data_IF_948703229177
#
_entry.id   IF_948703229177
#
_cell.length_a   1.000
_cell.length_b   1.000
_cell.length_c   1.000
_cell.angle_alpha   90.00
_cell.angle_beta   90.00
_cell.angle_gamma   90.00
#
_symmetry.space_group_name_H-M   'P 1'
#
loop_
_entity.id
_entity.type
_entity.pdbx_description
1 polymer ?
#
# COMPACT_ATOMS: atom_id res chain seq x y z
N UNK A 1 11.96 43.33 3.01
CA UNK A 1 12.13 41.33 2.24
C UNK A 1 12.25 41.16 3.16
N UNK A 2 11.18 40.54 4.10
CA UNK A 2 11.34 39.09 4.77
C UNK A 2 12.20 38.06 4.13
N UNK A 3 13.17 37.88 5.04
CA UNK A 3 13.98 36.33 4.97
C UNK A 3 12.55 35.14 4.47
N UNK A 4 12.21 35.30 3.52
CA UNK A 4 11.63 33.63 3.07
C UNK A 4 12.34 32.62 3.62
N UNK A 5 12.23 31.86 5.03
CA UNK A 5 12.70 30.98 5.75
C UNK A 5 12.84 30.03 4.66
N UNK A 6 13.83 29.36 4.31
CA UNK A 6 14.23 27.90 3.46
C UNK A 6 13.36 27.34 3.70
N UNK A 7 12.33 26.63 2.92
CA UNK A 7 11.65 25.56 3.16
C UNK A 7 12.56 23.69 3.12
N UNK A 8 13.05 23.58 4.35
CA UNK A 8 13.62 22.04 4.33
C UNK A 8 12.92 20.96 3.32
N UNK A 9 13.30 19.91 2.39
CA UNK A 9 12.62 19.03 2.11
C UNK A 9 11.66 17.69 3.02
N UNK A 10 12.32 18.20 4.37
CA UNK A 10 11.66 17.44 5.33
C UNK A 10 10.52 17.76 5.65
N UNK A 11 10.37 19.51 5.50
CA UNK A 11 9.00 19.90 5.87
C UNK A 11 7.66 19.78 5.19
N UNK A 12 8.32 19.39 3.55
CA UNK A 12 6.97 19.08 2.66
C UNK A 12 7.01 17.34 2.45
N UNK A 13 8.23 16.61 2.21
CA UNK A 13 7.83 15.61 1.88
C UNK A 13 8.18 14.36 3.79
N UNK A 14 6.61 13.74 3.37
CA UNK A 14 6.65 12.96 5.10
C UNK A 14 6.03 11.68 4.43
N UNK A 15 6.04 10.37 5.15
CA UNK A 15 5.68 9.26 4.66
C UNK A 15 5.05 8.61 5.86
N UNK A 16 3.72 8.84 6.19
CA UNK A 16 3.46 8.24 7.90
C UNK A 16 3.14 6.76 8.62
N UNK A 17 3.20 6.56 7.25
CA UNK A 17 3.34 4.87 7.29
C UNK A 17 4.40 4.22 7.75
N UNK A 18 5.57 4.62 6.82
CA UNK A 18 6.90 4.35 6.99
C UNK A 18 6.96 4.94 8.88
N UNK A 19 6.64 6.28 9.34
CA UNK A 19 7.05 6.93 10.51
C UNK A 19 5.87 5.88 11.84
N UNK A 20 5.02 5.34 10.86
CA UNK A 20 3.94 4.83 12.19
C UNK A 20 4.75 3.08 12.12
N UNK A 21 5.40 2.66 11.13
CA UNK A 21 6.57 1.42 11.19
C UNK A 21 7.19 1.15 11.75
N UNK A 22 8.24 2.23 11.86
CA UNK A 22 9.31 2.48 12.62
C UNK A 22 9.02 2.56 14.14
N UNK A 23 7.49 2.82 14.72
CA UNK A 23 7.10 2.62 15.88
C UNK A 23 6.74 1.68 15.93
N UNK A 24 6.68 0.38 15.67
CA UNK A 24 5.62 -0.62 15.57
C UNK A 24 4.26 -0.55 15.66
N UNK A 25 3.80 0.51 15.09
CA UNK A 25 2.36 0.71 15.22
C UNK A 25 1.56 0.08 14.52
N UNK A 26 0.51 -0.08 14.64
CA UNK A 26 -0.21 -1.05 13.27
C UNK A 26 -0.65 0.51 12.48
N UNK A 27 -0.56 0.45 11.14
CA UNK A 27 -1.33 0.73 10.16
C UNK A 27 -1.97 0.64 9.35
N UNK A 28 -3.70 1.53 9.74
CA UNK A 28 -4.95 0.98 9.17
C UNK A 28 -5.15 1.42 8.01
N UNK A 29 -5.42 0.82 6.27
CA UNK A 29 -5.49 0.95 5.21
C UNK A 29 -6.73 0.38 4.55
N UNK A 30 -7.19 1.29 3.97
CA UNK A 30 -8.50 1.16 3.12
C UNK A 30 -8.17 1.33 1.56
N UNK A 31 -8.58 -0.06 1.19
CA UNK A 31 -8.24 -0.07 -0.59
C UNK A 31 -9.38 0.58 -1.35
N UNK A 32 -9.30 1.24 -2.31
CA UNK A 32 -9.85 2.21 -2.83
C UNK A 32 -9.94 1.43 -4.51
N UNK A 33 -10.73 1.34 -5.17
CA UNK A 33 -11.89 0.98 -6.26
C UNK A 33 -12.69 1.26 -7.03
N UNK A 34 -13.30 2.21 -5.99
CA UNK A 34 -15.15 2.70 -6.85
C UNK A 34 -14.99 3.76 -6.42
N UNK A 35 -14.52 4.57 -6.00
CA UNK A 35 -14.35 6.22 -5.82
C UNK A 35 -13.32 6.93 -6.34
N UNK A 36 -13.42 7.75 -7.12
CA UNK A 36 -12.63 8.30 -7.78
C UNK A 36 -12.25 9.61 -7.70
N UNK A 37 -13.36 10.07 -7.01
CA UNK A 37 -12.59 11.62 -6.63
C UNK A 37 -12.82 11.78 -5.50
N UNK A 38 -11.55 12.85 -5.24
CA UNK A 38 -10.17 13.79 -4.78
C UNK A 38 -11.27 13.74 -2.91
N UNK A 39 -12.76 12.97 -2.64
CA UNK A 39 -13.12 13.06 -1.10
C UNK A 39 -12.95 12.00 -0.73
N UNK A 40 -12.41 11.01 -1.02
CA UNK A 40 -12.26 9.79 -0.41
C UNK A 40 -11.03 9.67 0.47
N UNK A 41 -9.95 10.70 0.10
CA UNK A 41 -8.84 10.96 0.98
C UNK A 41 -9.18 11.09 2.57
N UNK A 42 -10.29 12.61 2.19
CA UNK A 42 -10.66 13.12 3.46
C UNK A 42 -11.76 12.42 4.04
N UNK A 43 -12.60 11.57 3.33
CA UNK A 43 -13.36 10.55 3.86
C UNK A 43 -12.41 9.61 4.91
N UNK A 44 -11.91 9.03 4.33
CA UNK A 44 -10.80 7.75 4.65
C UNK A 44 -9.95 8.94 5.89
N UNK A 45 -9.47 9.93 5.97
CA UNK A 45 -8.80 10.62 6.80
C UNK A 45 -9.49 10.93 8.20
N UNK A 46 -10.93 11.13 8.13
CA UNK A 46 -11.57 11.71 9.09
C UNK A 46 -12.31 10.12 9.74
N UNK A 47 -12.24 8.97 8.90
CA UNK A 47 -12.68 7.70 9.29
C UNK A 47 -11.48 7.05 10.26
N UNK A 48 -10.38 7.46 10.14
CA UNK A 48 -8.90 7.17 10.89
C UNK A 48 -8.34 6.33 10.43
N UNK A 49 -8.36 6.04 8.37
CA UNK A 49 -7.28 5.45 8.08
C UNK A 49 -6.40 5.81 7.99
N UNK A 50 -5.30 5.63 7.94
CA UNK A 50 -3.24 5.94 7.44
C UNK A 50 -3.35 6.21 6.21
N UNK A 51 -3.58 5.14 5.65
CA UNK A 51 -3.41 4.72 4.16
C UNK A 51 -4.17 4.85 3.49
N UNK A 52 -4.23 5.20 1.76
CA UNK A 52 -4.86 4.49 0.73
C UNK A 52 -3.94 3.67 0.01
N UNK A 53 -4.81 2.25 -0.06
CA UNK A 53 -4.52 1.31 -1.14
C UNK A 53 -5.22 1.78 -2.19
N UNK A 54 -4.88 2.18 -3.47
CA UNK A 54 -5.36 2.61 -4.31
C UNK A 54 -5.17 1.35 -5.54
N UNK A 55 -6.20 1.24 -5.72
CA UNK A 55 -6.04 -0.40 -6.82
C UNK A 55 -5.97 -0.09 -8.30
N UNK A 56 -5.11 -0.20 -9.21
CA UNK A 56 -4.89 0.42 -9.87
C UNK A 56 -4.86 -1.20 -11.49
N UNK A 57 -5.10 -2.21 -10.74
CA UNK A 57 -5.26 -3.94 -11.13
C UNK A 57 -6.27 -4.23 -11.22
N UNK A 58 -7.18 -4.01 -10.19
CA UNK A 58 -9.47 -4.27 -10.28
C UNK A 58 -9.86 -3.36 -10.15
N UNK A 59 -9.47 -2.13 -10.26
CA UNK A 59 -10.80 -1.06 -10.84
C UNK A 59 -10.26 -0.33 -12.06
N UNK A 60 -11.33 0.48 -12.09
CA UNK A 60 -11.16 1.57 -13.73
C UNK A 60 -10.62 2.74 -13.62
N UNK A 61 -9.55 2.59 -12.30
CA UNK A 61 -8.67 4.07 -12.26
C UNK A 61 -7.89 4.00 -13.43
N UNK A 62 -7.92 5.66 -14.01
CA UNK A 62 -6.74 6.36 -15.09
C UNK A 62 -6.29 6.79 -14.28
N UNK A 63 -5.16 6.91 -14.83
CA UNK A 63 -3.67 7.37 -14.06
C UNK A 63 -4.29 9.42 -14.02
N UNK A 64 -4.67 9.81 -14.65
CA UNK A 64 -4.95 10.87 -14.04
C UNK A 64 -5.82 11.00 -12.78
N UNK A 65 -7.17 9.82 -12.48
CA UNK A 65 -7.57 9.89 -11.53
C UNK A 65 -7.16 9.51 -10.49
N UNK A 66 -6.19 8.56 -10.55
CA UNK A 66 -5.30 8.14 -9.51
C UNK A 66 -4.44 9.04 -9.03
N UNK A 67 -3.99 9.90 -9.98
CA UNK A 67 -2.69 11.09 -9.47
C UNK A 67 -3.80 12.29 -8.55
N UNK A 68 -4.98 12.14 -8.83
CA UNK A 68 -5.87 13.09 -8.42
C UNK A 68 -5.76 12.82 -6.77
N UNK A 69 -6.05 11.47 -6.55
CA UNK A 69 -6.59 11.18 -5.76
C UNK A 69 -5.12 11.16 -4.49
N UNK A 70 -4.03 10.72 -5.08
CA UNK A 70 -2.77 10.88 -4.41
C UNK A 70 -2.18 11.93 -4.06
N UNK A 71 -2.25 12.83 -5.34
CA UNK A 71 -2.17 14.31 -4.59
C UNK A 71 -2.71 15.23 -3.73
N UNK A 72 -3.80 14.93 -3.73
CA UNK A 72 -5.10 15.15 -2.31
C UNK A 72 -4.54 14.90 -1.02
N UNK A 73 -4.66 12.96 -1.17
CA UNK A 73 -3.88 12.21 -0.21
C UNK A 73 -2.74 12.64 0.56
N UNK A 74 -1.49 13.43 -0.34
CA UNK A 74 -0.46 14.01 0.67
C UNK A 74 -1.15 15.16 1.30
N UNK A 75 -1.90 16.01 0.83
CA UNK A 75 -2.09 17.59 1.15
C UNK A 75 -2.81 16.93 2.72
N UNK A 76 -3.92 16.11 2.96
CA UNK A 76 -4.75 15.46 4.20
C UNK A 76 -3.91 15.23 5.21
N UNK A 77 -2.18 14.46 4.60
CA UNK A 77 -1.42 14.19 5.22
C UNK A 77 -2.27 12.12 5.42
N UNK A 78 -2.08 11.42 4.69
CA UNK A 78 -2.90 9.93 4.61
C UNK A 78 -2.27 9.72 3.48
N UNK A 79 -1.14 8.44 3.38
CA UNK A 79 -0.12 7.64 2.96
C UNK A 79 -0.77 7.16 1.23
N UNK A 80 -0.66 7.63 0.22
CA UNK A 80 -1.01 6.53 -0.89
C UNK A 80 -0.11 5.62 -1.41
N UNK A 81 -0.46 4.61 -1.36
CA UNK A 81 -0.41 3.29 -1.85
C UNK A 81 -0.64 2.94 -3.16
N UNK A 82 -0.25 2.20 -4.44
CA UNK A 82 -0.90 2.23 -5.23
C UNK A 82 -0.30 0.95 -6.10
N UNK A 83 -1.51 -0.30 -5.87
CA UNK A 83 -0.82 -1.15 -6.71
C UNK A 83 -1.08 -1.23 -8.21
N UNK A 84 0.28 -1.26 -9.06
CA UNK A 84 0.24 -1.15 -9.82
C UNK A 84 -0.01 -2.09 -11.28
N UNK A 85 -0.49 -1.96 -12.34
CA UNK A 85 -0.84 -3.18 -13.31
C UNK A 85 0.61 -3.87 -13.87
N UNK A 86 1.59 -3.10 -13.75
CA UNK A 86 2.96 -3.65 -14.23
C UNK A 86 4.08 -3.18 -13.94
N UNK A 87 5.32 -3.70 -13.79
CA UNK A 87 6.47 -3.06 -13.56
C UNK A 87 6.46 -1.36 -14.59
N UNK A 88 6.10 -1.78 -16.12
CA UNK A 88 6.51 -0.29 -16.94
C UNK A 88 5.45 0.86 -16.30
N UNK A 89 4.45 0.38 -15.50
CA UNK A 89 3.75 1.80 -14.77
C UNK A 89 3.81 2.19 -13.99
N UNK A 90 5.18 1.74 -13.30
CA UNK A 90 6.28 2.27 -11.54
C UNK A 90 6.37 3.80 -11.72
N UNK A 91 7.16 4.15 -12.62
CA UNK A 91 7.76 5.41 -12.46
C UNK A 91 6.65 6.77 -12.51
N UNK A 92 5.47 6.14 -13.92
CA UNK A 92 4.70 7.16 -14.22
C UNK A 92 3.73 7.35 -13.01
N UNK A 93 3.60 6.31 -11.81
CA UNK A 93 2.64 6.37 -10.68
C UNK A 93 3.20 6.71 -9.79
N UNK A 94 4.40 6.96 -9.23
CA UNK A 94 5.30 7.20 -8.29
C UNK A 94 4.94 8.61 -8.63
N UNK A 95 5.64 8.90 -10.00
CA UNK A 95 6.04 10.67 -10.78
C UNK A 95 4.47 11.65 -10.41
N UNK A 96 2.78 10.51 -10.19
CA UNK A 96 1.95 11.38 -9.89
C UNK A 96 1.41 11.51 -8.88
N UNK A 97 2.14 11.54 -7.68
CA UNK A 97 2.05 11.37 -6.08
C UNK A 97 1.81 10.26 -5.48
N UNK A 98 2.31 9.12 -5.89
CA UNK A 98 2.40 7.83 -4.75
C UNK A 98 3.12 7.32 -4.11
N UNK A 99 3.01 7.84 -2.91
CA UNK A 99 4.35 7.39 -2.04
C UNK A 99 4.98 5.95 -1.91
N UNK A 100 4.20 5.42 -2.70
CA UNK A 100 4.91 3.75 -2.64
C UNK A 100 3.91 2.66 -3.62
N UNK A 101 4.52 1.60 -3.75
CA UNK A 101 3.54 0.75 -4.87
C UNK A 101 3.61 -0.54 -4.00
N UNK A 102 2.56 -1.00 -4.82
CA UNK A 102 2.13 -2.56 -4.41
C UNK A 102 2.28 -3.12 -5.45
N UNK A 103 3.35 -4.34 -5.51
CA UNK A 103 3.74 -4.79 -6.81
C UNK A 103 2.92 -6.24 -6.81
N UNK A 104 2.43 -6.41 -7.63
CA UNK A 104 1.24 -7.91 -7.71
C UNK A 104 2.33 -9.01 -8.37
N UNK A 105 1.94 -10.27 -7.84
CA UNK A 105 2.10 -10.94 -8.40
C UNK A 105 3.58 -11.85 -8.01
N UNK A 106 4.35 -11.07 -7.48
CA UNK A 106 6.09 -11.47 -7.01
C UNK A 106 5.95 -12.57 -6.67
N UNK A 107 6.89 -13.44 -7.49
CA UNK A 107 7.00 -14.99 -6.92
C UNK A 107 8.68 -15.14 -7.10
N UNK A 108 9.40 -14.24 -7.52
CA UNK A 108 10.90 -13.99 -7.48
C UNK A 108 11.79 -13.04 -6.59
N UNK A 109 12.88 -12.86 -6.54
CA UNK A 109 13.76 -12.03 -6.25
C UNK A 109 14.18 -11.01 -7.03
N UNK A 110 14.51 -11.93 -8.62
CA UNK A 110 14.62 -11.38 -9.69
C UNK A 110 13.23 -10.12 -10.33
N UNK A 111 11.95 -10.29 -9.74
CA UNK A 111 10.94 -9.44 -10.06
C UNK A 111 11.07 -8.63 -9.37
N UNK A 112 10.94 -8.85 -7.53
CA UNK A 112 10.89 -7.84 -6.64
C UNK A 112 12.41 -6.91 -6.97
N UNK A 113 13.24 -7.00 -7.81
CA UNK A 113 14.74 -6.13 -7.96
C UNK A 113 14.07 -5.82 -8.92
N UNK A 114 13.12 -6.79 -10.01
CA UNK A 114 13.01 -5.60 -11.23
C UNK A 114 11.83 -4.12 -10.62
N UNK A 115 10.83 -4.27 -9.74
CA UNK A 115 10.47 -3.36 -9.18
C UNK A 115 10.89 -2.11 -8.44
N UNK A 116 12.18 -2.52 -7.44
CA UNK A 116 13.03 -1.82 -7.08
C UNK A 116 13.56 -0.99 -7.63
N UNK A 117 14.31 -1.88 -9.03
CA UNK A 117 14.52 -1.15 -10.25
C UNK A 117 13.97 0.34 -10.95
N UNK A 118 12.65 0.42 -11.32
CA UNK A 118 12.05 0.95 -11.74
C UNK A 118 11.54 2.29 -10.71
N UNK A 119 11.44 1.30 -9.09
CA UNK A 119 10.77 2.62 -7.68
C UNK A 119 11.63 3.62 -7.58
N UNK A 120 12.98 2.89 -7.57
CA UNK A 120 14.56 3.86 -7.15
C UNK A 120 15.34 4.61 -7.81
N UNK A 121 15.72 5.56 -7.48
CA UNK A 121 16.94 6.15 -8.08
C UNK A 121 18.09 5.63 -8.31
N UNK A 122 19.08 6.03 -9.13
CA UNK A 122 20.45 5.63 -8.76
C UNK A 122 21.02 5.48 -7.79
N UNK A 123 22.23 4.67 -6.87
CA UNK A 123 22.97 3.56 -7.81
C UNK A 123 21.19 2.54 -7.34
N UNK A 124 20.49 2.11 -6.84
CA UNK A 124 19.96 1.55 -5.92
C UNK A 124 18.98 0.86 -7.14
N UNK A 125 18.34 2.14 -7.75
CA UNK A 125 17.59 1.64 -9.15
C UNK A 125 17.98 2.28 -10.82
N UNK A 126 17.13 2.57 -11.31
CA UNK A 126 16.94 3.52 -13.00
C UNK A 126 16.17 4.44 -13.01
N UNK A 127 15.15 4.66 -11.95
CA UNK A 127 13.95 5.62 -12.30
C UNK A 127 14.44 6.99 -12.51
N UNK A 128 14.00 7.47 -14.12
CA UNK A 128 14.21 8.68 -14.71
C UNK A 128 14.09 9.60 -13.57
N UNK A 129 14.19 10.72 -13.61
CA UNK A 129 13.86 12.28 -12.80
C UNK A 129 12.76 13.45 -13.66
N UNK A 130 12.09 13.28 -13.40
CA UNK A 130 11.06 14.44 -13.84
C UNK A 130 10.94 15.65 -13.43
N UNK A 131 11.86 15.91 -11.54
CA UNK A 131 11.97 17.18 -10.89
C UNK A 131 10.56 17.76 -10.54
N UNK A 132 10.82 18.57 -9.61
CA UNK A 132 9.09 19.20 -8.73
C UNK A 132 8.46 18.36 -9.23
N UNK A 133 8.11 17.20 -8.13
CA UNK A 133 7.03 16.27 -7.85
C UNK A 133 6.43 16.60 -7.04
N UNK A 134 4.97 16.11 -7.04
CA UNK A 134 3.61 16.57 -6.29
C UNK A 134 4.21 16.34 -4.41
N UNK A 135 5.15 15.19 -4.14
CA UNK A 135 5.82 15.02 -3.33
C UNK A 135 6.48 16.31 -2.66
N UNK A 136 7.19 16.60 -3.34
CA UNK A 136 7.58 18.10 -2.85
C UNK A 136 6.97 19.36 -3.29
N UNK A 137 5.59 19.19 -3.26
CA UNK A 137 5.21 20.21 -3.17
C UNK A 137 5.37 20.99 -5.09
N UNK A 138 5.64 20.75 -5.45
CA UNK A 138 5.88 21.14 -6.87
C UNK A 138 7.58 22.16 -6.94
N UNK A 139 8.18 22.39 -5.77
CA UNK A 139 8.98 22.79 -5.22
C UNK A 139 10.55 22.47 -5.65
N UNK A 140 11.20 23.13 -6.03
CA UNK A 140 12.84 22.64 -6.73
C UNK A 140 13.78 22.45 -5.43
N UNK A 141 14.65 21.83 -5.33
CA UNK A 141 15.46 21.05 -4.13
C UNK A 141 16.73 20.69 -5.06
N UNK A 142 17.95 20.83 -4.15
CA UNK A 142 19.20 20.19 -4.73
C UNK A 142 19.12 19.00 -5.32
N UNK A 143 19.09 18.72 -6.12
CA UNK A 143 19.05 17.13 -7.28
C UNK A 143 19.47 15.67 -6.24
N UNK A 144 20.88 15.96 -5.63
CA UNK A 144 21.11 14.92 -4.76
C UNK A 144 20.22 14.77 -3.05
N UNK A 145 19.91 15.48 -2.76
CA UNK A 145 18.71 16.07 -1.61
C UNK A 145 17.52 15.11 -1.69
N UNK A 146 17.20 16.19 -3.40
CA UNK A 146 15.71 15.32 -3.55
C UNK A 146 15.51 14.09 -3.76
N UNK A 147 16.46 13.52 -4.81
CA UNK A 147 16.43 11.87 -4.87
C UNK A 147 16.63 10.81 -3.45
N UNK A 148 17.67 11.02 -2.70
CA UNK A 148 17.84 10.56 -1.45
C UNK A 148 16.44 10.82 -0.48
N UNK A 149 15.97 12.18 -0.52
CA UNK A 149 14.67 12.10 0.53
C UNK A 149 13.22 10.98 -0.68
N UNK A 150 13.20 11.41 -1.76
CA UNK A 150 12.49 10.60 -2.25
C UNK A 150 12.56 9.06 -2.16
N UNK A 151 13.78 8.76 -1.91
CA UNK A 151 13.71 7.16 -1.99
C UNK A 151 13.97 6.75 -0.50
N UNK A 152 14.19 7.62 0.30
CA UNK A 152 13.95 7.15 1.43
C UNK A 152 12.30 7.00 2.06
N UNK A 153 11.61 7.90 1.35
CA UNK A 153 10.11 8.19 1.73
C UNK A 153 9.02 7.30 0.72
N UNK A 154 9.89 6.59 -0.32
CA UNK A 154 8.90 5.79 -1.63
C UNK A 154 9.00 4.21 -0.95
N UNK A 155 7.80 3.89 -0.86
CA UNK A 155 7.88 1.79 -0.43
C UNK A 155 7.97 1.26 -1.25
N UNK A 156 8.23 0.08 -1.59
CA UNK A 156 8.26 -1.20 -2.53
C UNK A 156 7.25 -2.31 -1.89
N UNK A 157 6.13 -2.56 -1.67
CA UNK A 157 5.40 -3.35 -1.68
C UNK A 157 5.40 -4.45 -2.58
N UNK A 158 6.15 -6.22 -1.69
CA UNK A 158 5.64 -7.13 -2.93
C UNK A 158 4.41 -7.49 -2.46
N UNK A 159 3.66 -8.30 -3.42
CA UNK A 159 2.57 -9.30 -3.21
C UNK A 159 2.41 -10.41 -3.33
N UNK A 160 2.64 -11.26 -2.13
CA UNK A 160 2.53 -12.66 -2.42
C UNK A 160 0.81 -13.37 -2.39
N UNK A 161 1.02 -14.11 -3.29
CA UNK A 161 -0.29 -14.45 -4.17
C UNK A 161 -0.37 -16.14 -4.37
N UNK A 162 0.90 -16.49 -4.27
CA UNK A 162 0.91 -18.33 -4.93
C UNK A 162 1.95 -18.61 -3.69
N UNK A 163 1.60 -19.85 -3.61
CA UNK A 163 2.53 -20.64 -3.23
C UNK A 163 4.23 -20.53 -3.37
N UNK A 164 4.66 -20.53 -4.53
CA UNK A 164 6.06 -20.08 -4.86
C UNK A 164 6.77 -18.66 -4.44
N UNK A 165 5.22 -17.72 -4.35
CA UNK A 165 6.15 -16.70 -3.57
C UNK A 165 6.21 -17.19 -1.98
N UNK A 166 5.42 -17.73 -1.08
CA UNK A 166 5.72 -17.87 -0.15
C UNK A 166 6.91 -18.76 -0.33
N UNK A 167 7.01 -19.93 -0.64
CA UNK A 167 8.37 -20.69 -1.07
C UNK A 167 9.69 -19.89 -1.05
N UNK A 168 10.02 -18.53 -1.98
CA UNK A 168 10.72 -18.00 -2.04
C UNK A 168 10.62 -16.79 -1.42
N UNK A 169 10.12 -16.98 0.11
CA UNK A 169 9.83 -15.16 0.99
C UNK A 169 11.41 -15.04 1.14
N UNK A 170 11.91 -16.38 2.05
CA UNK A 170 13.61 -15.35 2.67
C UNK A 170 14.26 -15.08 1.51
N UNK A 171 14.13 -15.16 0.26
CA UNK A 171 15.22 -14.53 -1.27
C UNK A 171 14.44 -13.17 -1.78
N UNK A 172 13.10 -13.38 -1.65
CA UNK A 172 12.52 -11.89 -2.42
C UNK A 172 12.36 -11.23 -0.77
N UNK A 173 12.44 -10.95 0.30
CA UNK A 173 12.50 -9.94 1.17
C UNK A 173 13.64 -9.51 1.64
N UNK A 174 14.90 -10.50 1.08
CA UNK A 174 16.12 -10.26 0.95
C UNK A 174 16.62 -9.38 0.26
N UNK A 175 16.05 -8.98 -0.64
CA UNK A 175 16.20 -7.66 -2.01
C UNK A 175 15.99 -6.41 -0.71
N UNK A 176 17.19 -6.08 -1.31
CA UNK A 176 17.49 -4.32 -1.36
C UNK A 176 16.71 -3.69 -1.75
N UNK A 177 15.69 -2.63 -0.86
CA UNK A 177 14.56 -1.57 -1.57
C UNK A 177 12.90 -2.18 -1.58
N UNK A 178 13.33 -3.39 -0.86
CA UNK A 178 11.83 -4.25 -0.85
C UNK A 178 11.75 -3.53 0.39
N UNK A 179 10.51 -3.19 0.58
CA UNK A 179 10.31 -2.23 2.11
C UNK A 179 9.23 -2.90 3.06
N UNK A 180 8.15 -4.22 2.28
CA UNK A 180 7.17 -4.44 2.68
C UNK A 180 6.44 -5.84 2.25
N UNK A 181 6.42 -6.59 2.77
CA UNK A 181 4.95 -7.75 2.20
C UNK A 181 3.58 -7.79 2.25
N UNK A 182 3.15 -7.59 1.40
CA UNK A 182 1.66 -7.82 1.68
C UNK A 182 0.95 -9.25 0.96
N UNK A 183 0.41 -10.40 2.30
CA UNK A 183 0.08 -11.18 1.23
C UNK A 183 -1.61 -11.34 0.81
N UNK A 184 -1.69 -11.17 -0.14
CA UNK A 184 -3.11 -11.35 -1.37
C UNK A 184 -4.04 -12.69 -0.69
N UNK A 185 -4.09 -12.59 0.65
CA UNK A 185 -4.45 -14.29 1.56
C UNK A 185 -5.87 -14.76 0.55
N UNK A 186 -6.63 -14.26 -0.66
CA UNK A 186 -7.96 -14.31 -1.29
C UNK A 186 -7.25 -15.56 -2.58
N UNK A 187 -6.35 -14.79 -3.60
CA UNK A 187 -5.57 -15.40 -4.60
C UNK A 187 -4.21 -16.02 -4.02
N UNK A 188 -3.72 -16.25 -2.60
CA UNK A 188 -2.84 -17.14 -2.38
C UNK A 188 -3.52 -18.60 -2.05
N UNK A 189 -5.13 -18.12 -1.61
CA UNK A 189 -5.77 -19.09 -1.30
C UNK A 189 -6.70 -20.32 -2.43
N UNK A 190 -7.04 -19.57 -3.45
CA UNK A 190 -7.15 -19.65 -5.10
C UNK A 190 -5.78 -20.60 -5.80
N UNK A 191 -4.79 -19.92 -5.25
CA UNK A 191 -3.38 -20.92 -6.21
C UNK A 191 -3.37 -22.08 -5.41
N UNK A 192 -3.46 -22.20 -3.72
CA UNK A 192 -3.71 -23.71 -2.99
C UNK A 192 -4.56 -24.30 -3.72
N UNK A 193 -5.38 -24.24 -4.35
CA UNK A 193 -6.78 -24.66 -4.48
C UNK A 193 -7.78 -24.97 -3.39
N UNK A 194 -7.69 -23.70 -2.42
CA UNK A 194 -8.37 -24.00 -1.57
C UNK A 194 -9.48 -22.36 -0.96
N UNK A 195 -9.97 -21.93 -2.36
CA UNK A 195 -10.26 -20.43 -2.19
C UNK A 195 -11.63 -20.37 -1.02
N UNK A 196 -11.89 -19.96 -0.43
CA UNK A 196 -12.28 -19.28 0.70
C UNK A 196 -12.13 -20.34 2.14
N UNK A 197 -11.21 -20.91 1.65
CA UNK A 197 -10.97 -21.84 3.43
C UNK A 197 -9.96 -21.40 4.05
N UNK A 198 -10.20 -19.72 4.95
CA UNK A 198 -9.35 -19.51 5.12
C UNK A 198 -8.79 -19.52 6.81
N UNK A 199 -9.60 -20.93 7.16
CA UNK A 199 -8.92 -21.52 8.65
C UNK A 199 -8.11 -22.58 7.89
N UNK A 200 -7.51 -23.07 6.42
CA UNK A 200 -7.01 -23.71 6.09
C UNK A 200 -5.21 -23.51 7.19
N UNK A 201 -4.47 -24.61 7.99
CA UNK A 201 -2.97 -24.48 8.06
C UNK A 201 -2.13 -23.81 7.05
N UNK A 202 -2.35 -24.21 6.06
CA UNK A 202 -1.12 -23.26 4.91
C UNK A 202 -1.44 -22.07 5.01
N UNK A 203 -2.48 -21.55 5.64
CA UNK A 203 -3.19 -19.76 5.83
C UNK A 203 -1.54 -19.37 6.86
N UNK A 204 -1.92 -19.95 7.77
CA UNK A 204 -0.74 -19.43 8.73
C UNK A 204 0.75 -20.04 8.47
N UNK A 205 0.88 -21.40 7.82
CA UNK A 205 2.53 -21.60 7.11
C UNK A 205 2.44 -20.11 6.62
N UNK A 206 2.46 -20.34 5.88
CA UNK A 206 2.48 -18.58 4.87
C UNK A 206 2.68 -17.26 5.49
N UNK A 207 1.76 -17.41 6.09
CA UNK A 207 2.03 -15.90 7.58
C UNK A 207 3.07 -16.17 8.20
N UNK A 208 3.38 -17.33 8.83
CA UNK A 208 4.32 -17.42 9.81
C UNK A 208 5.94 -17.49 9.30
N UNK A 209 6.12 -18.12 7.55
CA UNK A 209 7.02 -18.53 7.31
C UNK A 209 7.52 -16.93 6.05
N UNK A 210 6.41 -15.65 6.13
CA UNK A 210 6.86 -14.60 5.61
C UNK A 210 7.17 -13.49 6.60
N UNK A 211 6.38 -14.06 7.59
CA UNK A 211 6.64 -13.24 8.85
C UNK A 211 8.29 -13.16 9.49
N UNK A 212 8.51 -14.13 9.30
CA UNK A 212 9.96 -14.86 9.80
C UNK A 212 11.07 -14.13 8.86
N UNK A 213 11.13 -14.05 7.55
CA UNK A 213 11.41 -13.48 6.58
C UNK A 213 11.70 -12.00 6.77
N UNK A 214 10.42 -11.54 6.90
CA UNK A 214 10.40 -9.91 7.28
C UNK A 214 11.39 -9.92 8.13
N UNK A 215 11.00 -10.40 9.83
CA UNK A 215 12.00 -10.09 10.62
C UNK A 215 13.51 -10.21 10.80
N UNK A 216 13.72 -11.63 9.76
CA UNK A 216 14.95 -11.86 9.78
C UNK A 216 15.88 -10.37 8.86
N UNK A 217 15.52 -10.07 7.78
CA UNK A 217 15.52 -8.65 7.42
C UNK A 217 15.27 -7.61 7.41
N UNK A 218 14.67 -7.18 8.84
CA UNK A 218 14.14 -5.90 9.35
C UNK A 218 12.93 -4.79 8.38
N UNK A 219 11.88 -6.01 7.81
CA UNK A 219 11.01 -5.99 6.88
C UNK A 219 9.80 -6.00 7.48
N UNK A 220 8.35 -5.42 6.81
CA UNK A 220 7.06 -5.32 7.49
C UNK A 220 6.65 -6.29 6.45
N UNK A 221 5.36 -7.06 7.42
CA UNK A 221 4.45 -7.74 7.11
C UNK A 221 3.31 -7.19 7.08
N UNK A 222 2.60 -6.95 5.80
CA UNK A 222 1.14 -6.69 5.91
C UNK A 222 0.03 -7.90 5.59
N UNK A 223 -1.25 -7.45 5.99
CA UNK A 223 -2.19 -8.31 6.15
C UNK A 223 -3.35 -7.59 4.90
N UNK A 224 -3.93 -8.33 3.76
CA UNK A 224 -4.55 -8.53 2.76
C UNK A 224 -5.60 -9.29 2.64
N UNK A 225 -7.05 -8.96 2.09
CA UNK A 225 -7.80 -10.26 2.38
C UNK A 225 -8.81 -10.07 3.33
N UNK A 226 -9.32 -10.83 4.21
CA UNK A 226 -9.92 -11.13 5.56
C UNK A 226 -10.87 -10.10 5.79
N UNK A 227 -11.28 -9.44 4.83
CA UNK A 227 -12.98 -8.72 4.82
C UNK A 227 -13.75 -9.21 5.81
N UNK A 228 -14.07 -10.36 5.87
CA UNK A 228 -15.31 -10.78 6.86
C UNK A 228 -14.84 -11.79 7.89
N UNK A 229 -13.22 -11.70 8.33
CA UNK A 229 -12.74 -12.36 9.42
C UNK A 229 -11.53 -11.89 9.89
N UNK A 230 -12.15 -10.57 10.44
CA UNK A 230 -11.30 -10.06 11.57
C UNK A 230 -10.91 -10.36 12.78
N UNK A 231 -10.98 -11.82 12.92
CA UNK A 231 -10.52 -13.02 13.71
C UNK A 231 -9.08 -12.95 13.53
N UNK A 232 -8.84 -13.90 12.19
CA UNK A 232 -7.75 -13.82 11.37
C UNK A 232 -6.62 -12.79 11.52
N UNK A 233 -7.49 -11.29 10.99
CA UNK A 233 -6.25 -10.17 10.69
C UNK A 233 -5.91 -9.77 12.11
N UNK A 234 -6.78 -9.86 13.08
CA UNK A 234 -6.24 -9.94 14.36
C UNK A 234 -4.81 -10.36 15.28
N UNK A 235 -5.36 -12.13 14.62
CA UNK A 235 -3.91 -13.08 15.13
C UNK A 235 -2.97 -12.63 14.47
N UNK A 236 -2.84 -12.18 13.29
CA UNK A 236 -1.16 -12.05 12.49
C UNK A 236 -0.81 -10.60 12.71
N UNK A 237 -1.67 -9.60 13.14
CA UNK A 237 -1.24 -8.47 14.17
C UNK A 237 -0.53 -8.86 15.14
N UNK A 238 -1.08 -9.63 16.13
CA UNK A 238 -0.45 -10.39 17.25
C UNK A 238 0.61 -11.06 16.95
N UNK A 239 0.84 -11.66 16.26
CA UNK A 239 2.34 -12.22 15.42
C UNK A 239 3.23 -11.24 15.21
N UNK A 240 2.67 -9.68 14.68
CA UNK A 240 3.88 -8.86 14.27
C UNK A 240 3.38 -7.95 13.06
N UNK A 241 2.37 -8.31 12.01
CA UNK A 241 2.18 -8.25 11.29
C UNK A 241 1.79 -6.18 11.75
N UNK A 242 1.76 -5.33 10.52
CA UNK A 242 1.53 -4.25 10.82
C UNK A 242 0.90 -3.34 9.87
N UNK A 243 0.49 -3.52 8.76
CA UNK A 243 0.02 -2.87 7.85
C UNK A 243 -1.32 -3.71 7.18
N UNK A 244 -2.68 -3.22 7.80
CA UNK A 244 -3.80 -4.40 7.72
C UNK A 244 -4.40 -3.21 6.77
N UNK A 245 -5.20 -3.84 5.28
CA UNK A 245 -6.08 -3.52 4.23
C UNK A 245 -6.79 -4.54 4.56
N UNK A 246 -8.05 -4.70 4.81
CA UNK A 246 -9.21 -5.87 5.09
C UNK A 246 -10.20 -5.21 4.56
N UNK A 247 -10.84 -3.97 4.12
CA UNK A 247 -11.68 -3.25 3.81
C UNK A 247 -11.46 -2.36 1.82
N UNK A 248 -12.85 -2.35 1.22
CA UNK A 248 -12.99 -1.91 0.40
C UNK A 248 -13.84 -0.53 0.20
N UNK A 249 -13.61 0.56 -0.03
CA UNK A 249 -14.49 1.69 -0.61
C UNK A 249 -16.04 1.00 -0.70
N UNK A 250 -15.86 0.22 -1.85
CA UNK A 250 -17.32 -0.46 -2.49
C UNK A 250 -17.74 -1.06 -1.36
N UNK A 251 -17.35 -2.29 -0.48
CA UNK A 251 -17.63 -2.79 0.76
C UNK A 251 -18.49 -2.16 1.97
N UNK A 252 -17.69 -1.14 2.09
CA UNK A 252 -18.36 -0.18 3.16
C UNK A 252 -19.30 0.56 2.93
N UNK A 253 -18.96 1.21 1.35
CA UNK A 253 -20.55 1.78 0.94
C UNK A 253 -22.16 0.84 0.84
N UNK A 254 -21.45 -0.41 0.05
CA UNK A 254 -22.42 -1.51 0.11
C UNK A 254 -23.03 -1.87 1.21
N UNK A 255 -22.42 -1.73 2.48
CA UNK A 255 -22.81 -2.40 3.66
C UNK A 255 -23.73 -1.65 4.33
N UNK A 256 -23.19 -0.46 4.64
CA UNK A 256 -24.18 1.00 5.13
C UNK A 256 -25.19 1.19 4.02
N UNK A 257 -25.06 1.68 2.31
CA UNK A 257 -26.90 1.29 2.16
C UNK A 257 -27.22 -0.02 2.06
N UNK A 258 -27.23 -1.49 2.59
CA UNK A 258 -27.84 -2.15 3.00
C UNK A 258 -28.40 -2.44 4.02
N UNK A 259 -27.32 -1.65 5.33
CA UNK A 259 -28.17 -1.56 6.60
C UNK A 259 -29.55 -0.46 6.60
N UNK A 260 -28.98 0.68 6.29
CA UNK A 260 -29.97 1.69 5.89
C UNK A 260 -31.50 1.31 5.04
N UNK A 261 -31.06 1.01 3.90
CA UNK A 261 -32.33 -0.45 3.33
C UNK A 261 -33.49 -0.88 4.16
N UNK A 262 -32.70 -1.39 4.72
CA UNK A 262 -33.05 -2.79 5.85
C UNK A 262 -34.21 -1.45 6.41
N UNK A 263 -33.33 -0.77 7.31
CA UNK A 263 -33.69 -0.07 8.37
C UNK A 263 -35.31 0.60 7.85
N UNK A 264 -35.69 1.07 6.44
CA UNK A 264 -36.28 1.98 6.16
C UNK A 264 -37.46 0.72 6.28
N UNK A 265 -37.20 -0.46 5.23
CA UNK A 265 -38.19 -1.31 5.30
C UNK A 265 -39.24 -1.63 6.33
N UNK A 266 -38.35 -1.87 7.34
CA UNK A 266 -38.60 -2.26 8.25
C UNK A 266 -39.93 -1.87 9.34
N UNK A 267 -39.38 0.14 8.78
CA UNK A 267 -40.71 1.27 9.42
C UNK A 267 -42.10 0.83 9.29
N UNK A 268 -42.19 0.13 8.14
CA UNK A 268 -43.40 -0.15 7.29
C UNK A 268 -44.18 -1.25 7.95
N UNK A 269 -43.08 -1.82 9.01
CA UNK A 269 -44.02 -3.18 9.36
C UNK A 269 -44.34 -3.23 11.26
N UNK A 270 -43.67 -1.86 11.33
CA UNK A 270 -44.28 -1.57 13.08
C UNK A 270 -45.78 -0.75 12.39
#
# INVERSE_FOLDING_TARGET
MSATESVRIGDVLRNHVKEKLARDEVVASMTVRLVHGVEIERIAKTAGFDSLYVDMEHSSFSLESMSQVCIAALEVGITPFVRVPGVGDVQRILDAGALGIIAPHVQSAEQAREYVKAAKYPPLGDRSNAGNLPHLQYRSFPAAEAYAAVDAATMVIVQFESAKAVESADEIVAVEGVDMVLIGTNDLLADYGLPGQYDHPKVDEAYTKTLTACKKYGKHLAVGGFATRADLAAKYVRMGARYVSTGTDLGFLLAACTAKAKEVRDMARQ
#
